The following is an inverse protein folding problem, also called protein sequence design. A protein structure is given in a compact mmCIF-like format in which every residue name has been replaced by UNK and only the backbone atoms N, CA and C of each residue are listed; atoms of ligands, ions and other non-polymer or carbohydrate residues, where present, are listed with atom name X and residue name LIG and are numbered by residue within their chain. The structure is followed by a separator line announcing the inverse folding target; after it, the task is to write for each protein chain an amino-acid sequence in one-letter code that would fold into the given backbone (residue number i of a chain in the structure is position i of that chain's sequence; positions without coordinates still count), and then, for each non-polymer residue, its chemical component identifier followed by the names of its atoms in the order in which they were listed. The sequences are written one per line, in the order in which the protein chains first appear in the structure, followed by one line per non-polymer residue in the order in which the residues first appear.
data_IF_494222209198
#
_entry.id   IF_494222209198
#
_cell.length_a   1.000
_cell.length_b   1.000
_cell.length_c   1.000
_cell.angle_alpha   90.00
_cell.angle_beta   90.00
_cell.angle_gamma   90.00
#
_symmetry.space_group_name_H-M   'P 1'
#
loop_
_entity.id
_entity.type
_entity.pdbx_description
1 polymer ?
#
# COMPACT_ATOMS: atom_id res chain seq x y z
N UNK A 1 19.91 27.39 -6.65
CA UNK A 1 19.00 27.11 -5.55
C UNK A 1 19.41 27.00 -4.36
N UNK A 2 18.88 27.41 -3.55
CA UNK A 2 19.59 27.12 -1.98
C UNK A 2 20.10 26.21 -1.33
N UNK A 3 20.91 26.01 -0.97
CA UNK A 3 21.72 25.53 0.19
C UNK A 3 20.95 24.48 1.62
N UNK A 4 19.68 25.68 1.87
CA UNK A 4 18.46 25.49 2.80
C UNK A 4 17.67 23.81 2.54
N UNK A 5 17.82 23.99 1.04
CA UNK A 5 16.78 22.98 0.70
C UNK A 5 16.77 21.83 0.15
N UNK A 6 18.36 21.09 0.56
CA UNK A 6 18.88 20.03 0.31
C UNK A 6 19.08 18.99 1.33
N UNK A 7 18.09 17.92 1.18
CA UNK A 7 18.46 17.17 2.58
C UNK A 7 20.01 16.49 2.32
N UNK A 8 20.63 16.31 4.18
CA UNK A 8 21.71 15.18 3.72
C UNK A 8 21.90 14.26 4.32
N UNK A 9 22.68 13.47 4.13
CA UNK A 9 23.04 12.15 4.73
C UNK A 9 23.53 12.18 6.24
N UNK A 10 23.35 10.71 6.85
CA UNK A 10 23.87 10.71 8.08
C UNK A 10 25.24 11.29 8.41
N UNK A 11 26.09 11.44 7.30
CA UNK A 11 27.27 11.63 7.41
C UNK A 11 27.48 13.19 7.38
N UNK A 12 25.94 14.08 7.19
CA UNK A 12 26.10 15.40 6.74
C UNK A 12 26.49 16.29 5.80
N UNK A 13 26.35 14.95 4.32
CA UNK A 13 26.94 15.44 2.94
C UNK A 13 25.38 15.45 2.27
N UNK A 14 25.25 16.55 1.38
CA UNK A 14 24.04 16.91 0.45
C UNK A 14 23.79 16.01 -0.57
N UNK A 15 22.40 15.25 -0.31
CA UNK A 15 21.83 14.26 -0.88
C UNK A 15 21.76 15.20 -2.70
N UNK A 16 22.18 13.68 -3.36
CA UNK A 16 22.06 14.70 -4.93
C UNK A 16 20.83 14.37 -5.40
N UNK A 17 20.57 15.90 -5.89
CA UNK A 17 18.95 15.00 -6.10
C UNK A 17 18.65 14.54 -7.41
N UNK A 18 19.42 14.13 -8.60
CA UNK A 18 18.89 13.29 -9.30
C UNK A 18 19.05 11.64 -8.61
N UNK A 19 19.37 11.33 -7.93
CA UNK A 19 19.40 10.04 -6.89
C UNK A 19 18.30 9.99 -6.24
N UNK A 20 17.52 11.09 -5.84
CA UNK A 20 16.37 10.89 -4.85
C UNK A 20 14.88 10.42 -5.73
N UNK A 21 14.48 9.35 -5.98
CA UNK A 21 13.43 8.21 -6.51
C UNK A 21 12.61 8.76 -6.07
N UNK A 22 11.68 8.97 -4.83
CA UNK A 22 10.84 9.11 -4.04
C UNK A 22 10.82 10.51 -2.74
N UNK A 23 10.10 10.52 -2.14
CA UNK A 23 9.76 11.31 -0.78
C UNK A 23 8.53 11.74 -0.58
N UNK A 24 8.36 11.66 0.49
CA UNK A 24 7.09 11.74 1.66
C UNK A 24 7.37 12.67 2.81
N UNK A 25 6.77 12.59 3.47
CA UNK A 25 6.90 14.11 4.48
C UNK A 25 7.65 14.20 5.86
N UNK A 26 8.48 12.58 5.84
CA UNK A 26 9.62 12.18 6.76
C UNK A 26 10.98 11.63 6.30
N UNK A 27 10.72 10.64 5.11
CA UNK A 27 11.25 9.94 4.28
C UNK A 27 11.73 10.34 2.97
N UNK A 28 12.59 10.16 2.56
CA UNK A 28 12.76 10.33 1.17
C UNK A 28 14.13 8.90 0.59
N UNK A 29 13.76 8.47 -0.88
CA UNK A 29 14.09 7.67 -1.22
C UNK A 29 15.39 7.88 -2.30
N UNK A 30 16.30 7.00 -1.52
CA UNK A 30 17.36 7.29 -2.88
C UNK A 30 18.02 6.70 -3.63
N UNK A 31 18.16 6.35 -4.71
CA UNK A 31 19.25 5.28 -5.67
C UNK A 31 20.32 5.26 -5.12
N UNK A 32 20.81 4.32 -4.64
CA UNK A 32 22.38 4.02 -4.59
C UNK A 32 23.09 3.00 -5.41
N UNK A 33 23.60 2.70 -5.88
CA UNK A 33 24.21 1.52 -6.76
C UNK A 33 23.13 0.63 -7.36
N UNK A 34 22.73 -0.28 -6.94
CA UNK A 34 21.64 -1.17 -6.82
C UNK A 34 20.38 -1.02 -6.08
N UNK A 35 20.32 -0.38 -5.44
CA UNK A 35 19.54 -0.14 -4.06
C UNK A 35 18.79 1.11 -3.77
N UNK A 36 17.30 1.00 -3.22
CA UNK A 36 16.25 1.74 -3.09
C UNK A 36 17.14 2.03 -1.64
N UNK A 37 17.56 2.95 -0.78
CA UNK A 37 17.57 3.74 0.64
C UNK A 37 16.56 4.47 0.86
N UNK A 38 15.73 4.08 1.43
CA UNK A 38 14.45 5.12 2.48
C UNK A 38 15.28 5.13 3.65
N UNK A 39 15.64 6.73 3.56
CA UNK A 39 16.19 7.23 4.80
C UNK A 39 15.28 8.53 5.02
N UNK A 40 15.56 9.10 6.40
CA UNK A 40 14.75 9.96 7.11
C UNK A 40 15.06 11.61 6.32
N UNK A 41 13.99 12.79 6.31
CA UNK A 41 14.19 13.72 5.71
C UNK A 41 15.12 14.25 6.34
N UNK A 42 16.44 14.93 6.73
CA UNK A 42 17.01 16.13 7.23
C UNK A 42 17.57 17.11 6.60
N UNK A 43 17.63 18.02 6.96
CA UNK A 43 18.03 19.40 6.29
C UNK A 43 19.02 20.09 7.72
N UNK A 44 20.34 20.72 6.91
CA UNK A 44 20.63 21.38 7.50
C UNK A 44 20.23 22.57 8.58
N UNK A 45 19.06 22.99 8.86
CA UNK A 45 18.84 23.75 9.03
C UNK A 45 17.48 23.19 10.28
N UNK A 46 17.24 21.97 10.43
CA UNK A 46 16.72 21.17 11.18
C UNK A 46 17.14 21.14 13.02
N UNK A 47 16.23 21.07 13.86
CA UNK A 47 16.84 21.11 15.40
C UNK A 47 17.01 19.27 15.45
N UNK A 48 18.05 18.92 16.74
CA UNK A 48 18.13 17.60 16.33
C UNK A 48 16.75 16.94 16.95
N UNK A 49 15.81 17.49 17.37
CA UNK A 49 14.16 16.64 17.76
C UNK A 49 13.28 16.62 16.35
N UNK A 50 13.14 17.63 15.19
CA UNK A 50 12.90 17.38 14.49
C UNK A 50 13.56 16.52 13.37
N UNK A 51 14.74 16.73 13.32
CA UNK A 51 15.64 14.96 12.89
C UNK A 51 15.53 13.51 13.32
N UNK A 52 15.22 13.32 14.74
CA UNK A 52 14.52 12.69 15.51
C UNK A 52 13.38 11.96 15.25
N UNK A 53 12.39 13.17 15.28
CA UNK A 53 10.73 12.77 14.88
C UNK A 53 11.04 11.63 13.56
N UNK A 54 11.58 12.40 12.51
CA UNK A 54 11.56 11.75 10.94
C UNK A 54 12.54 10.41 10.85
N UNK A 55 13.66 10.41 11.83
CA UNK A 55 14.14 9.41 11.88
C UNK A 55 13.55 7.70 12.79
N UNK A 56 12.60 8.63 13.48
CA UNK A 56 12.14 7.27 14.90
C UNK A 56 10.90 7.06 14.20
N UNK A 57 10.45 7.42 12.48
CA UNK A 57 9.50 7.08 11.89
C UNK A 57 10.30 5.74 10.93
N UNK A 58 11.22 6.03 10.22
CA UNK A 58 12.19 4.83 9.63
C UNK A 58 12.28 3.77 10.30
N UNK A 59 12.38 4.23 12.31
CA UNK A 59 13.42 3.17 12.78
C UNK A 59 11.78 1.87 13.04
N UNK A 60 10.52 2.80 13.41
CA UNK A 60 9.42 2.40 13.44
C UNK A 60 9.31 1.22 12.16
N UNK A 61 9.52 1.31 11.19
CA UNK A 61 9.71 0.86 10.11
C UNK A 61 10.09 -0.37 9.90
N UNK A 62 11.59 -0.05 9.86
CA UNK A 62 12.68 -1.23 10.31
C UNK A 62 12.69 -1.88 11.53
N UNK A 63 12.03 -2.02 12.23
CA UNK A 63 11.64 -3.00 13.09
C UNK A 63 10.48 -3.88 12.66
N UNK A 64 9.64 -3.43 11.63
CA UNK A 64 8.82 -4.51 11.39
C UNK A 64 9.29 -5.06 9.92
N UNK A 65 9.73 -4.41 9.19
CA UNK A 65 10.68 -5.04 8.33
C UNK A 65 11.98 -6.09 8.74
N UNK A 66 12.06 -6.27 9.50
CA UNK A 66 13.19 -6.90 10.63
C UNK A 66 12.60 -8.02 10.77
N UNK A 67 11.52 -8.67 10.89
CA UNK A 67 10.42 -9.77 10.66
C UNK A 67 9.95 -10.39 9.73
N UNK A 68 10.53 -9.58 8.51
CA UNK A 68 9.93 -10.10 7.19
C UNK A 68 10.66 -10.25 5.78
N UNK A 69 12.07 -9.76 6.15
CA UNK A 69 13.31 -9.79 5.04
C UNK A 69 13.26 -11.28 4.14
N UNK A 70 13.62 -11.10 3.48
CA UNK A 70 13.61 -10.16 1.77
C UNK A 70 12.83 -10.66 0.82
N UNK A 71 13.21 -9.97 -0.29
CA UNK A 71 14.17 -8.51 -1.20
C UNK A 71 13.15 -8.02 -2.07
N UNK A 72 13.17 -6.89 -2.16
CA UNK A 72 12.15 -5.82 -2.91
C UNK A 72 12.56 -4.34 -3.26
N UNK A 73 12.26 -3.96 -4.73
CA UNK A 73 12.88 -3.05 -5.22
C UNK A 73 12.01 -2.38 -6.00
N UNK A 74 11.95 -0.74 -6.10
CA UNK A 74 10.58 -0.14 -7.02
C UNK A 74 11.06 0.50 -7.85
N UNK A 75 10.69 0.83 -9.18
CA UNK A 75 9.59 1.60 -9.49
C UNK A 75 8.40 1.36 -10.49
N UNK A 76 6.81 1.43 -10.25
CA UNK A 76 5.66 1.08 -11.46
C UNK A 76 4.96 2.16 -11.75
N UNK A 77 5.09 2.71 -13.15
CA UNK A 77 3.83 3.20 -13.42
C UNK A 77 4.40 3.67 -15.03
N UNK A 78 5.46 3.25 -15.63
CA UNK A 78 5.60 3.59 -17.26
C UNK A 78 5.89 2.53 -18.10
N UNK A 79 5.04 1.48 -17.97
CA UNK A 79 5.04 0.56 -18.63
C UNK A 79 3.78 0.41 -19.73
N UNK A 80 3.78 1.01 -20.70
CA UNK A 80 2.85 1.03 -22.27
C UNK A 80 1.66 0.33 -22.42
N UNK A 81 1.75 -0.71 -21.39
CA UNK A 81 0.89 -2.43 -21.84
C UNK A 81 0.36 -2.56 -20.95
N UNK A 82 -0.81 -3.06 -20.62
CA UNK A 82 -1.30 -3.47 -19.83
C UNK A 82 -0.82 -4.93 -19.16
N UNK A 83 -0.69 -5.15 -18.23
CA UNK A 83 -0.31 -6.93 -17.68
C UNK A 83 -1.44 -7.45 -18.17
N UNK A 84 -0.89 -8.98 -18.50
CA UNK A 84 -1.82 -10.01 -18.68
C UNK A 84 -2.94 -10.49 -17.75
N UNK A 85 -4.47 -10.69 -18.44
CA UNK A 85 -4.74 -11.52 -16.85
C UNK A 85 -4.37 -12.38 -16.04
N UNK A 86 -3.22 -13.53 -16.25
CA UNK A 86 -2.64 -14.56 -15.78
C UNK A 86 -1.83 -13.62 -14.55
N UNK A 87 -0.96 -12.72 -15.23
CA UNK A 87 0.10 -11.47 -14.25
C UNK A 87 -1.12 -11.13 -13.47
N UNK A 88 -2.22 -9.94 -13.74
CA UNK A 88 -3.06 -9.67 -12.87
C UNK A 88 -3.16 -10.57 -11.99
N UNK A 89 -3.64 -11.76 -12.26
CA UNK A 89 -3.94 -12.92 -11.04
C UNK A 89 -3.05 -13.22 -10.04
N UNK A 90 -2.12 -13.33 -10.69
CA UNK A 90 -0.71 -13.75 -9.62
C UNK A 90 -0.43 -12.57 -8.84
N UNK A 91 -0.42 -11.13 -8.97
CA UNK A 91 -1.02 -10.01 -8.20
C UNK A 91 -1.58 -10.26 -7.18
N UNK A 92 -3.35 -10.41 -7.53
CA UNK A 92 -3.86 -10.45 -6.92
C UNK A 92 -4.08 -11.28 -5.95
N UNK A 93 -3.86 -12.36 -6.47
CA UNK A 93 -3.03 -13.91 -5.41
C UNK A 93 -2.25 -13.49 -4.07
N UNK A 94 -0.61 -12.83 -4.81
CA UNK A 94 0.20 -12.46 -3.93
C UNK A 94 -0.70 -11.11 -2.82
N UNK A 95 -0.88 -10.31 -2.80
CA UNK A 95 -1.76 -8.97 -2.36
C UNK A 95 -3.14 -9.76 -1.29
N UNK A 96 -3.49 -10.85 -1.54
CA UNK A 96 -4.82 -11.10 -0.94
C UNK A 96 -3.92 -11.82 0.22
N UNK A 97 -2.91 -12.70 0.06
CA UNK A 97 -2.10 -13.62 0.93
C UNK A 97 -0.97 -12.20 1.90
N UNK A 98 -0.52 -11.59 1.69
CA UNK A 98 -0.22 -10.41 2.69
C UNK A 98 -0.91 -9.66 2.87
N UNK A 99 -2.35 -9.40 2.59
CA UNK A 99 -3.30 -8.96 3.59
C UNK A 99 -3.61 -9.39 4.26
N UNK A 100 -3.77 -10.93 3.85
CA UNK A 100 -4.13 -12.01 5.45
C UNK A 100 -3.55 -12.14 6.25
N UNK A 101 -2.28 -12.39 6.04
CA UNK A 101 -0.43 -12.33 6.77
C UNK A 101 -1.04 -11.13 7.61
N UNK A 102 -1.25 -9.81 7.65
CA UNK A 102 -1.12 -8.68 8.41
C UNK A 102 -2.34 -9.08 9.06
N UNK A 103 -3.58 -9.14 8.72
CA UNK A 103 -4.69 -9.56 9.60
C UNK A 103 -4.78 -10.70 10.87
N UNK A 104 -3.93 -11.79 10.16
CA UNK A 104 -3.91 -13.01 11.14
C UNK A 104 -3.22 -12.47 12.28
N UNK A 105 -1.82 -11.88 11.87
CA UNK A 105 -1.45 -10.66 13.01
C UNK A 105 -1.97 -9.90 13.92
N UNK A 106 -2.87 -9.56 13.77
CA UNK A 106 -3.87 -8.57 13.96
C UNK A 106 -3.45 -6.98 14.17
N UNK A 107 -2.71 -6.97 12.70
CA UNK A 107 -2.29 -5.43 11.96
C UNK A 107 -3.26 -4.90 11.07
N UNK A 108 -3.86 -4.20 10.98
CA UNK A 108 -4.75 -3.03 10.09
C UNK A 108 -3.84 -2.37 9.01
N UNK A 109 -3.71 -2.31 7.87
CA UNK A 109 -2.30 -1.23 7.00
C UNK A 109 -3.22 -0.18 7.28
N UNK A 110 -4.50 0.23 6.75
CA UNK A 110 -5.02 1.12 6.91
C UNK A 110 -4.05 2.39 5.49
N UNK A 111 -3.48 2.33 5.44
CA UNK A 111 -2.87 2.44 3.46
C UNK A 111 -2.93 2.18 2.86
N UNK A 112 -3.43 1.03 2.44
CA UNK A 112 -3.24 -0.21 1.28
C UNK A 112 -3.48 0.27 -0.13
N UNK A 113 -2.72 1.42 -0.83
CA UNK A 113 -2.70 1.70 -2.08
C UNK A 113 -1.66 1.74 -3.07
N UNK A 114 -1.76 1.73 -4.54
CA UNK A 114 -0.97 1.32 -5.36
C UNK A 114 0.13 1.92 -5.12
N UNK A 115 0.58 3.06 -4.80
CA UNK A 115 1.96 3.29 -4.45
C UNK A 115 2.73 2.31 -2.98
N UNK A 116 1.84 2.32 -2.36
CA UNK A 116 2.43 0.87 -1.33
C UNK A 116 2.37 -0.66 -1.28
N UNK A 117 2.70 -0.99 -2.81
CA UNK A 117 2.90 -2.11 -3.54
C UNK A 117 4.38 -1.90 -4.13
N UNK A 118 5.16 -2.60 -3.53
CA UNK A 118 6.03 -3.13 -4.14
C UNK A 118 6.61 -4.32 -5.38
N UNK A 119 7.14 -4.34 -6.46
CA UNK A 119 7.23 -5.24 -7.01
C UNK A 119 8.66 -5.72 -7.90
N UNK A 120 9.61 -7.24 -7.38
CA UNK A 120 10.44 -6.89 -7.87
C UNK A 120 10.80 -7.47 -8.96
N UNK A 121 12.24 -7.70 -9.90
CA UNK A 121 12.59 -8.02 -10.88
C UNK A 121 12.12 -9.12 -11.58
N UNK A 122 11.25 -10.45 -10.78
CA UNK A 122 10.35 -11.22 -11.16
C UNK A 122 9.08 -11.27 -11.27
N UNK A 123 8.54 -9.99 -10.88
CA UNK A 123 7.22 -9.34 -11.19
C UNK A 123 6.32 -9.97 -9.96
N UNK A 124 6.44 -10.17 -9.18
CA UNK A 124 6.28 -10.51 -8.12
C UNK A 124 6.38 -9.50 -7.15
N UNK A 125 4.91 -9.11 -6.25
CA UNK A 125 4.49 -8.36 -5.82
C UNK A 125 4.17 -8.51 -4.28
N UNK A 126 4.22 -7.33 -3.47
CA UNK A 126 4.22 -7.26 -1.92
C UNK A 126 4.12 -6.13 -1.35
N UNK A 127 2.90 -6.16 -0.30
CA UNK A 127 2.39 -5.20 0.52
C UNK A 127 3.77 -4.06 1.37
N UNK A 128 3.69 -2.95 1.27
CA UNK A 128 4.72 -2.32 2.09
C UNK A 128 4.03 -0.58 2.80
N UNK A 129 5.35 0.13 3.31
CA UNK A 129 4.79 0.78 4.38
C UNK A 129 3.63 0.72 5.24
N UNK A 130 4.12 0.10 6.32
CA UNK A 130 3.43 -0.28 7.14
C UNK A 130 3.88 1.49 8.58
N UNK A 131 3.58 2.70 8.48
CA UNK A 131 3.90 3.15 8.79
C UNK A 131 2.85 4.05 9.41
N UNK A 132 1.37 3.59 8.68
CA UNK A 132 0.28 4.18 9.72
C UNK A 132 -1.15 3.12 9.60
N UNK A 133 0.25 1.88 9.58
CA UNK A 133 -0.44 0.76 9.96
C UNK A 133 -0.68 0.35 11.79
N UNK A 134 -1.83 -0.21 12.53
CA UNK A 134 -2.87 -0.29 13.99
C UNK A 134 -2.46 -1.76 14.14
N UNK A 135 -1.87 -1.73 15.63
CA UNK A 135 -1.49 -3.46 16.03
C UNK A 135 -2.60 -3.23 17.20
N UNK A 136 -3.33 -4.31 16.66
CA UNK A 136 -4.67 -4.81 17.93
C UNK A 136 -4.04 -5.63 19.01
N UNK A 137 -4.53 -5.84 19.74
CA UNK A 137 -4.63 -6.84 20.77
C UNK A 137 -4.20 -8.20 20.13
N UNK A 138 -3.70 -9.23 20.88
CA UNK A 138 -3.88 -10.19 20.53
C UNK A 138 -4.72 -11.31 20.48
N UNK A 139 -6.33 -11.29 21.50
CA UNK A 139 -7.44 -11.60 21.44
C UNK A 139 -8.41 -10.76 21.02
N UNK A 140 -7.73 -9.64 20.11
CA UNK A 140 -9.07 -8.92 19.64
C UNK A 140 -9.72 -9.61 18.37
N UNK A 141 -11.22 -9.71 18.25
CA UNK A 141 -12.07 -10.27 17.07
C UNK A 141 -11.76 -8.95 15.99
N UNK A 142 -10.68 -9.77 15.04
CA UNK A 142 -10.50 -8.51 13.93
C UNK A 142 -11.44 -8.11 13.02
N UNK A 143 -12.57 -8.84 13.23
CA UNK A 143 -13.78 -8.67 12.56
C UNK A 143 -14.85 -7.46 12.04
N UNK A 144 -14.49 -7.16 14.18
CA UNK A 144 -15.39 -6.02 14.79
C UNK A 144 -14.68 -5.07 15.11
N UNK A 145 -13.32 -4.80 15.19
CA UNK A 145 -12.29 -4.40 15.45
C UNK A 145 -12.12 -3.05 14.63
N UNK A 146 -12.05 -1.76 15.39
CA UNK A 146 -11.49 -0.86 14.18
C UNK A 146 -10.54 0.15 15.32
N UNK A 147 -9.32 0.93 14.98
CA UNK A 147 -8.20 1.10 15.01
C UNK A 147 -8.84 2.83 15.62
N UNK A 148 -8.06 3.81 16.24
CA UNK A 148 -7.91 5.00 16.78
C UNK A 148 -8.05 5.50 15.56
N UNK A 149 -8.13 5.62 14.28
CA UNK A 149 -8.51 6.20 13.23
C UNK A 149 -9.50 5.60 12.37
N UNK A 150 -10.41 4.96 13.06
CA UNK A 150 -11.88 4.18 12.43
C UNK A 150 -11.43 3.21 11.26
N UNK A 151 -10.18 2.83 10.99
CA UNK A 151 -9.53 1.63 10.48
C UNK A 151 -9.97 0.75 10.62
N UNK A 152 -10.47 -0.69 9.61
CA UNK A 152 -10.73 -1.89 10.03
C UNK A 152 -10.23 -2.84 8.79
N UNK A 153 -10.91 -4.50 8.85
CA UNK A 153 -9.88 -5.51 7.94
C UNK A 153 -10.77 -4.96 6.95
N UNK A 154 -11.86 -4.30 6.80
CA UNK A 154 -12.60 -4.08 5.87
C UNK A 154 -12.56 -2.52 5.06
N UNK A 155 -11.46 -1.52 5.59
CA UNK A 155 -11.29 -0.95 4.91
C UNK A 155 -10.25 -0.96 4.26
N UNK A 156 -9.28 -1.63 5.12
CA UNK A 156 -8.01 -2.34 4.32
C UNK A 156 -8.51 -3.39 2.97
N UNK A 157 -9.79 -3.89 3.09
CA UNK A 157 -10.38 -4.61 2.01
C UNK A 157 -10.86 -3.79 0.67
N UNK A 158 -11.33 -2.55 1.03
CA UNK A 158 -11.63 -2.05 -0.22
C UNK A 158 -10.80 -1.03 -0.54
N UNK A 159 -9.89 -0.51 0.31
CA UNK A 159 -8.68 -0.18 -0.24
C UNK A 159 -7.79 -1.51 -1.43
N UNK A 160 -7.49 -2.06 -1.18
CA UNK A 160 -6.93 -3.26 -2.03
C UNK A 160 -8.14 -3.49 -3.20
N UNK A 161 -9.37 -3.24 -3.46
CA UNK A 161 -9.72 -3.32 -4.33
C UNK A 161 -9.90 -1.58 -4.98
N UNK A 162 -9.70 -1.26 -4.79
CA UNK A 162 -8.72 -0.06 -5.44
C UNK A 162 -7.77 -0.32 -5.91
N UNK A 163 -6.34 -0.77 -5.18
CA UNK A 163 -5.45 -1.57 -6.24
C UNK A 163 -5.72 -2.32 -6.80
N UNK A 164 -6.71 -3.18 -7.08
CA UNK A 164 -7.22 -4.59 -8.15
C UNK A 164 -8.14 -3.66 -9.23
N UNK A 165 -8.62 -2.40 -8.65
CA UNK A 165 -9.12 -1.89 -10.00
C UNK A 165 -8.03 -1.11 -10.86
N UNK A 166 -6.76 -0.26 -10.23
CA UNK A 166 -5.55 0.18 -10.47
C UNK A 166 -4.98 -0.98 -11.29
N UNK A 167 -4.99 -1.80 -11.26
CA UNK A 167 -4.09 -3.31 -12.01
C UNK A 167 -4.69 -3.47 -12.85
N UNK A 168 -6.26 -3.56 -12.65
CA UNK A 168 -7.19 -4.53 -13.83
C UNK A 168 -7.50 -3.52 -15.14
N UNK A 169 -7.36 -2.04 -14.69
CA UNK A 169 -7.68 -0.95 -15.80
C UNK A 169 -6.64 -0.28 -16.03
N UNK A 170 -5.67 -0.27 -15.35
CA UNK A 170 -4.53 0.84 -15.83
C UNK A 170 -4.75 2.45 -15.69
N UNK A 171 -5.55 2.69 -14.73
CA UNK A 171 -6.24 3.80 -14.31
C UNK A 171 -6.29 4.17 -12.80
N UNK A 172 -5.44 4.95 -12.22
CA UNK A 172 -5.02 5.43 -10.73
C UNK A 172 -6.61 6.02 -10.42
N UNK A 173 -6.91 5.98 -8.65
CA UNK A 173 -8.53 6.64 -9.04
C UNK A 173 -7.89 7.93 -8.06
N UNK A 174 -6.83 8.09 -7.25
CA UNK A 174 -6.70 8.68 -6.23
C UNK A 174 -8.03 9.35 -4.87
N UNK A 175 -8.35 8.29 -4.71
CA UNK A 175 -9.70 8.12 -3.40
C UNK A 175 -8.88 7.95 -2.23
N UNK A 176 -9.55 8.77 -1.45
CA UNK A 176 -8.75 8.39 -0.09
C UNK A 176 -10.04 7.76 0.67
N UNK A 177 -9.96 7.16 1.71
CA UNK A 177 -10.93 6.96 2.53
C UNK A 177 -11.06 7.80 3.96
N UNK A 178 -10.11 8.72 4.22
CA UNK A 178 -9.97 9.64 5.13
C UNK A 178 -11.15 11.00 5.01
N UNK A 179 -11.34 11.30 5.80
CA UNK A 179 -12.42 12.95 5.37
C UNK A 179 -11.47 14.15 5.29
N UNK A 180 -11.25 14.83 4.11
CA UNK A 180 -10.22 15.88 3.94
C UNK A 180 -10.78 16.84 4.93
N UNK A 181 -11.54 16.92 6.26
CA UNK A 181 -11.53 18.11 6.98
C UNK A 181 -9.85 18.85 7.45
N UNK A 182 -8.91 18.26 7.43
CA UNK A 182 -7.89 19.18 7.25
C UNK A 182 -7.12 19.54 8.69
N UNK A 183 -7.96 18.62 9.64
CA UNK A 183 -7.08 18.36 11.09
C UNK A 183 -6.48 16.82 11.49
N UNK A 184 -5.57 16.63 11.79
CA UNK A 184 -4.84 15.55 12.43
C UNK A 184 -5.98 14.15 12.68
N UNK A 185 -6.83 14.64 13.38
CA UNK A 185 -7.92 13.64 13.57
C UNK A 185 -8.83 13.26 13.06
N UNK A 186 -8.31 13.31 11.39
CA UNK A 186 -9.34 12.45 10.21
C UNK A 186 -9.26 11.33 10.17
N UNK A 187 -11.09 10.57 10.48
CA UNK A 187 -10.31 9.09 10.92
C UNK A 187 -11.39 9.06 9.17
N UNK A 188 -10.95 7.27 8.92
CA UNK A 188 -11.31 6.97 8.05
C UNK A 188 -12.94 6.51 8.26
N UNK A 189 -13.79 6.21 6.68
CA UNK A 189 -15.05 5.82 6.76
C UNK A 189 -15.40 4.32 5.63
N UNK A 190 -16.08 3.42 5.79
CA UNK A 190 -16.24 2.37 4.78
C UNK A 190 -17.03 3.23 3.79
N UNK A 191 -16.35 3.59 2.80
CA UNK A 191 -17.14 4.44 1.59
C UNK A 191 -18.09 4.13 0.68
N UNK A 192 -19.18 5.05 0.41
CA UNK A 192 -20.51 4.65 -0.06
C UNK A 192 -20.36 4.20 -1.31
N UNK A 193 -20.94 3.28 -2.20
CA UNK A 193 -20.61 2.76 -3.69
C UNK A 193 -20.30 3.80 -4.95
N UNK A 194 -20.88 5.16 -4.72
CA UNK A 194 -21.14 5.88 -5.55
C UNK A 194 -19.75 6.74 -5.08
N UNK A 195 -19.06 6.57 -4.97
CA UNK A 195 -17.87 7.12 -4.26
C UNK A 195 -16.37 6.45 -5.45
N UNK A 196 -16.82 5.30 -5.52
CA UNK A 196 -16.28 3.98 -6.04
C UNK A 196 -16.42 4.06 -7.24
N UNK A 197 -15.02 3.29 -8.52
CA UNK A 197 -15.24 3.70 -9.71
C UNK A 197 -16.31 2.52 -10.27
N UNK A 198 -16.77 3.00 -11.82
CA UNK A 198 -17.84 2.39 -12.41
C UNK A 198 -17.22 1.40 -12.69
N UNK A 199 -17.72 0.02 -12.47
CA UNK A 199 -17.10 -0.81 -13.34
C UNK A 199 -17.49 -1.37 -14.77
N UNK A 200 -16.51 -1.88 -15.63
CA UNK A 200 -17.37 -2.26 -16.58
C UNK A 200 -17.67 -3.44 -16.20
N UNK A 201 -18.83 -4.03 -17.22
CA UNK A 201 -19.78 -5.37 -17.17
C UNK A 201 -18.65 -6.80 -18.33
N UNK A 202 -17.39 -6.13 -18.60
CA UNK A 202 -16.24 -6.91 -19.08
C UNK A 202 -15.27 -6.95 -18.80
N UNK A 203 -15.21 -6.32 -17.54
CA UNK A 203 -14.29 -6.50 -16.60
C UNK A 203 -14.25 -7.64 -15.89
N UNK A 204 -12.93 -8.53 -16.31
CA UNK A 204 -13.03 -10.22 -15.98
C UNK A 204 -12.27 -10.24 -14.19
N UNK A 205 -12.37 -9.02 -13.33
CA UNK A 205 -12.15 -9.46 -12.23
C UNK A 205 -13.05 -8.28 -11.19
N UNK A 206 -14.47 -8.08 -12.02
CA UNK A 206 -16.00 -7.41 -11.62
C UNK A 206 -16.23 -7.87 -10.43
N UNK A 207 -16.59 -9.09 -10.01
CA UNK A 207 -17.11 -9.61 -8.96
C UNK A 207 -15.88 -9.92 -7.48
N UNK A 208 -14.91 -9.86 -8.02
CA UNK A 208 -13.97 -9.69 -7.20
C UNK A 208 -13.36 -8.36 -6.33
N UNK A 209 -13.73 -7.27 -7.19
CA UNK A 209 -13.69 -5.74 -6.82
C UNK A 209 -14.86 -5.25 -6.64
N UNK A 210 -16.23 -5.79 -6.97
CA UNK A 210 -17.30 -5.12 -6.45
C UNK A 210 -17.44 -5.54 -4.96
N UNK A 211 -17.24 -7.11 -4.46
CA UNK A 211 -17.17 -7.21 -3.14
C UNK A 211 -15.81 -7.09 -2.35
N UNK A 212 -14.67 -6.46 -2.80
CA UNK A 212 -14.09 -5.65 -1.56
C UNK A 212 -14.88 -4.39 -1.44
N UNK A 213 -15.98 -4.02 -2.31
CA UNK A 213 -16.39 -2.52 -2.01
C UNK A 213 -17.64 -2.34 -1.37
N UNK A 214 -17.86 -3.59 -0.62
CA UNK A 214 -18.95 -3.87 0.56
C UNK A 214 -18.73 -4.24 1.45
N UNK A 215 -18.77 -3.81 2.77
CA UNK A 215 -18.26 -3.75 4.04
C UNK A 215 -18.80 -5.02 4.87
N UNK A 216 -17.90 -5.98 5.20
CA UNK A 216 -17.97 -7.34 5.23
C UNK A 216 -18.28 -8.28 4.00
N UNK A 217 -18.10 -8.07 2.84
CA UNK A 217 -18.57 -8.48 1.60
C UNK A 217 -17.65 -10.47 1.54
N UNK A 218 -16.47 -10.44 2.14
CA UNK A 218 -15.56 -11.60 2.44
C UNK A 218 -15.80 -12.50 3.61
N UNK A 219 -17.23 -12.04 4.20
CA UNK A 219 -17.12 -12.44 5.53
C UNK A 219 -16.32 -12.80 6.97
N UNK A 220 -16.48 -13.80 7.63
CA UNK A 220 -15.42 -14.56 8.38
C UNK A 220 -13.85 -14.75 7.55
N UNK A 221 -14.44 -14.94 6.14
CA UNK A 221 -12.70 -15.14 5.52
C UNK A 221 -11.72 -14.26 5.68
N UNK A 222 -12.21 -12.73 5.04
CA UNK A 222 -11.53 -11.31 5.15
C UNK A 222 -11.02 -12.08 3.63
N UNK A 223 -10.06 -11.47 3.98
CA UNK A 223 -8.88 -11.27 2.67
C UNK A 223 -8.29 -12.99 1.72
N UNK A 224 -8.38 -13.99 2.64
CA UNK A 224 -8.44 -15.42 2.08
C UNK A 224 -9.35 -15.86 1.25
N UNK A 225 -10.67 -15.28 1.32
CA UNK A 225 -12.08 -15.19 0.21
C UNK A 225 -11.67 -14.99 -0.92
N UNK A 226 -10.71 -13.77 -1.18
CA UNK A 226 -10.17 -13.42 -2.62
C UNK A 226 -9.74 -14.04 -3.47
N UNK A 227 -9.10 -15.47 -2.78
CA UNK A 227 -8.22 -16.65 -2.97
C UNK A 227 -9.12 -17.67 -3.64
N UNK A 228 -10.16 -17.82 -2.83
CA UNK A 228 -11.38 -18.84 -3.53
C UNK A 228 -12.23 -18.51 -4.64
N UNK A 229 -12.71 -16.80 -4.87
CA UNK A 229 -12.66 -16.14 -6.16
C UNK A 229 -12.11 -16.30 -7.23
N UNK A 230 -10.96 -15.94 -7.17
CA UNK A 230 -10.13 -15.85 -7.98
C UNK A 230 -9.74 -17.33 -8.80
N UNK A 231 -9.59 -18.23 -8.25
CA UNK A 231 -10.07 -19.87 -8.58
C UNK A 231 -10.59 -20.23 -9.40
N UNK A 232 -12.22 -19.59 -9.04
CA UNK A 232 -13.41 -19.51 -9.66
C UNK A 232 -13.28 -18.55 -11.46
N UNK A 233 -12.37 -17.82 -11.39
CA UNK A 233 -12.50 -16.93 -12.78
C UNK A 233 -12.03 -17.85 -13.86
N UNK A 234 -12.55 -18.49 -14.53
CA UNK A 234 -12.17 -18.79 -15.81
C UNK A 234 -11.56 -18.08 -16.70
N UNK A 235 -10.30 -18.47 -16.78
CA UNK A 235 -9.22 -17.43 -18.21
C UNK A 235 -9.90 -16.72 -18.99
N UNK A 236 -10.25 -16.08 -20.15
CA UNK A 236 -10.82 -16.04 -21.32
C UNK A 236 -10.55 -16.62 -22.40
N UNK A 237 -11.44 -17.19 -22.51
CA UNK A 237 -11.09 -18.02 -23.96
C UNK A 237 -10.63 -17.33 -25.27
N UNK A 238 -9.50 -17.80 -25.40
CA UNK A 238 -8.95 -17.13 -26.35
C UNK A 238 -9.96 -17.28 -27.96
N UNK A 239 -10.36 -16.03 -28.58
CA UNK A 239 -11.51 -16.21 -29.54
C UNK A 239 -9.83 -16.97 -30.88
N UNK A 240 -10.21 -18.00 -31.72
CA UNK A 240 -9.53 -18.33 -32.49
C UNK A 240 -10.17 -17.35 -33.51
#
# INVERSE_FOLDING_TARGET
MDAAYCPIDDDGYYIQLHTIIASGDAALVVHREDMAIKMAIVYKHYTLEQAEENRSKIRREQVVWRRIQPDFNTPWLDHRARPSIQLQKRWFRQLAIGLHNLHQRRVIHSDLLGRNILMDGSLNVAICDLGASSVMPIDTVMADAVDDYNCSIWTDLCQLGLVFYEIATGRITGISLYDNGGSDNAVSSFPSRDMLPVLSKRLWARDIIETCWREGGYGAAGAVGILAKLDTVKAPRRRR
#
